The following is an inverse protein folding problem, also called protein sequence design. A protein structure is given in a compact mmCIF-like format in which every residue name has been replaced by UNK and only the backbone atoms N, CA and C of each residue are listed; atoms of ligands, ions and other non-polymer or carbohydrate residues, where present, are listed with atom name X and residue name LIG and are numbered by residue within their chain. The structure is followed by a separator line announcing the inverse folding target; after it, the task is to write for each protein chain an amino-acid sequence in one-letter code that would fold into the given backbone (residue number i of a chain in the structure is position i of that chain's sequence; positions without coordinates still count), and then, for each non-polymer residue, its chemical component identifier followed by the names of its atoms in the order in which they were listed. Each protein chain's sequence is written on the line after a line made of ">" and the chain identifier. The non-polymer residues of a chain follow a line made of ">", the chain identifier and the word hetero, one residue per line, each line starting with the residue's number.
data_IF_306015161047
#
_entry.id   IF_306015161047
#
_cell.length_a   1.000
_cell.length_b   1.000
_cell.length_c   1.000
_cell.angle_alpha   90.00
_cell.angle_beta   90.00
_cell.angle_gamma   90.00
#
_symmetry.space_group_name_H-M   'P 1'
#
loop_
_entity.id
_entity.type
_entity.pdbx_description
1 polymer ?
#
# COMPACT_ATOMS: atom_id res chain seq x y z
N UNK A 1 -9.47 -33.81 -27.26
CA UNK A 1 -8.66 -33.31 -26.90
C UNK A 1 -8.85 -31.52 -25.78
N UNK A 2 -7.69 -31.39 -24.82
CA UNK A 2 -7.55 -30.77 -23.76
C UNK A 2 -8.48 -29.59 -24.01
N UNK A 3 -9.01 -29.31 -22.82
CA UNK A 3 -8.90 -27.50 -22.44
C UNK A 3 -8.14 -27.47 -21.44
N UNK A 4 -6.77 -27.30 -21.26
CA UNK A 4 -6.26 -26.50 -19.88
C UNK A 4 -6.86 -25.60 -19.18
N UNK A 5 -6.75 -25.20 -17.48
CA UNK A 5 -6.99 -24.28 -16.90
C UNK A 5 -6.52 -23.41 -17.35
N UNK A 6 -7.85 -22.18 -17.79
CA UNK A 6 -7.11 -20.75 -18.42
C UNK A 6 -7.12 -20.18 -17.60
N UNK A 7 -5.58 -19.75 -17.44
CA UNK A 7 -4.49 -19.12 -16.62
C UNK A 7 -5.95 -17.78 -15.70
N UNK A 8 -5.97 -17.98 -14.66
CA UNK A 8 -7.07 -17.43 -13.43
C UNK A 8 -6.35 -16.10 -13.68
N UNK A 9 -5.91 -14.75 -13.75
CA UNK A 9 -5.19 -13.27 -13.46
C UNK A 9 -5.85 -13.88 -11.74
N UNK A 10 -4.97 -13.26 -11.38
CA UNK A 10 -4.51 -13.22 -10.13
C UNK A 10 -5.54 -12.50 -9.36
N UNK A 11 -6.21 -13.09 -8.39
CA UNK A 11 -7.54 -12.38 -7.63
C UNK A 11 -7.75 -11.05 -7.55
N UNK A 12 -7.90 -10.32 -8.76
CA UNK A 12 -8.25 -8.95 -9.17
C UNK A 12 -9.66 -8.13 -9.05
N UNK A 13 -9.31 -7.20 -8.60
CA UNK A 13 -10.66 -6.24 -8.23
C UNK A 13 -10.65 -4.95 -8.88
N UNK A 14 -11.56 -4.48 -9.41
CA UNK A 14 -11.38 -3.13 -10.03
C UNK A 14 -12.48 -2.49 -8.86
N UNK A 15 -11.86 -1.51 -8.22
CA UNK A 15 -12.31 0.02 -7.64
C UNK A 15 -12.35 0.69 -8.44
N UNK A 16 -13.60 1.21 -8.41
CA UNK A 16 -14.20 2.88 -8.85
C UNK A 16 -13.97 4.02 -7.89
N UNK A 17 -12.60 5.09 -7.94
CA UNK A 17 -12.77 6.36 -6.90
C UNK A 17 -12.35 7.25 -7.71
N UNK A 18 -13.10 8.49 -7.20
CA UNK A 18 -13.06 9.51 -7.23
C UNK A 18 -11.29 10.35 -7.12
N UNK A 19 -11.16 10.44 -7.60
CA UNK A 19 -9.64 11.56 -7.67
C UNK A 19 -9.50 12.56 -8.48
N UNK A 20 -8.91 13.69 -7.67
CA UNK A 20 -9.04 14.79 -8.39
C UNK A 20 -10.07 15.33 -9.45
N UNK A 21 -11.34 15.39 -8.80
CA UNK A 21 -12.82 15.58 -9.44
C UNK A 21 -12.90 14.26 -10.76
N UNK A 22 -12.03 13.43 -11.25
CA UNK A 22 -12.03 12.41 -11.91
C UNK A 22 -12.23 11.28 -11.72
N UNK A 23 -13.52 10.34 -12.03
CA UNK A 23 -13.71 9.05 -11.32
C UNK A 23 -12.21 7.87 -12.80
N UNK A 24 -11.83 7.17 -11.33
CA UNK A 24 -11.33 6.55 -11.75
C UNK A 24 -11.58 4.96 -11.61
N UNK A 25 -11.17 4.25 -12.56
CA UNK A 25 -11.39 2.77 -12.49
C UNK A 25 -10.01 2.05 -12.29
N UNK A 26 -9.68 1.36 -11.17
CA UNK A 26 -8.35 0.81 -10.80
C UNK A 26 -8.81 -0.66 -11.01
N UNK A 27 -7.56 -1.40 -11.55
CA UNK A 27 -8.26 -2.64 -11.45
C UNK A 27 -6.50 -3.30 -11.04
N UNK A 28 -6.64 -4.08 -9.48
CA UNK A 28 -5.15 -4.63 -9.14
C UNK A 28 -5.91 -6.21 -8.01
N UNK A 29 -4.71 -6.48 -7.34
CA UNK A 29 -4.97 -7.94 -6.67
C UNK A 29 -5.09 -7.36 -5.26
N UNK A 30 -6.43 -8.32 -5.37
CA UNK A 30 -7.52 -8.03 -3.79
C UNK A 30 -6.35 -7.47 -3.13
N UNK A 31 -5.20 -9.15 -2.31
CA UNK A 31 -4.37 -8.89 -1.60
C UNK A 31 -3.83 -7.22 -1.33
N UNK A 32 -3.27 -6.47 -2.57
CA UNK A 32 -3.04 -5.25 -2.54
C UNK A 32 -4.04 -4.06 -2.50
N UNK A 33 -5.21 -4.34 -2.35
CA UNK A 33 -6.25 -3.56 -1.85
C UNK A 33 -6.45 -3.35 -0.32
N UNK A 34 -5.94 -4.97 0.22
CA UNK A 34 -6.29 -4.75 1.45
C UNK A 34 -4.84 -4.40 2.62
N UNK A 35 -3.73 -4.30 1.47
CA UNK A 35 -2.52 -3.38 2.29
C UNK A 35 -2.92 -1.94 1.82
N UNK A 36 -3.49 -1.17 1.26
CA UNK A 36 -4.01 0.00 0.80
C UNK A 36 -5.16 0.45 1.59
N UNK A 37 -6.08 -0.09 2.35
CA UNK A 37 -7.12 -0.65 3.22
C UNK A 37 -6.80 0.01 4.69
N UNK A 38 -5.46 -1.22 4.89
CA UNK A 38 -4.78 -0.81 6.26
C UNK A 38 -4.01 0.30 6.59
N UNK A 39 -3.15 0.37 4.80
CA UNK A 39 -2.21 1.82 5.37
C UNK A 39 -3.47 2.79 5.57
N UNK A 40 -4.45 3.11 4.75
CA UNK A 40 -5.35 4.15 5.22
C UNK A 40 -5.97 4.02 6.63
N UNK A 41 -6.70 3.52 7.39
CA UNK A 41 -6.99 3.00 8.39
C UNK A 41 -5.53 3.07 9.54
N UNK A 42 -4.22 2.73 9.51
CA UNK A 42 -3.36 3.17 10.00
C UNK A 42 -2.57 4.66 10.51
N UNK A 43 -3.21 5.47 8.72
CA UNK A 43 -2.49 6.90 9.04
C UNK A 43 -3.98 7.89 9.04
N UNK A 44 -4.97 7.07 9.69
CA UNK A 44 -6.56 7.99 9.47
C UNK A 44 -6.62 8.75 8.47
N UNK A 45 -6.01 7.82 7.09
CA UNK A 45 -6.96 8.79 5.72
C UNK A 45 -8.25 7.76 5.44
N UNK A 46 -8.92 8.40 4.53
CA UNK A 46 -9.81 7.77 3.47
C UNK A 46 -9.24 7.66 2.11
N UNK A 47 -9.39 5.51 2.19
CA UNK A 47 -8.64 5.42 0.45
C UNK A 47 -8.45 6.12 -0.27
N UNK A 48 -9.64 6.91 -0.34
CA UNK A 48 -9.27 7.83 -1.29
C UNK A 48 -8.48 9.10 -1.46
N UNK A 49 -7.84 9.69 -0.35
CA UNK A 49 -6.95 10.51 0.16
C UNK A 49 -5.49 9.93 0.30
N UNK A 50 -5.44 8.70 0.18
CA UNK A 50 -3.73 7.92 0.09
C UNK A 50 -3.74 7.82 -1.30
N UNK A 51 -5.10 6.96 -1.83
CA UNK A 51 -4.86 6.80 -3.62
C UNK A 51 -5.00 8.37 -4.60
N UNK A 52 -5.12 9.34 -3.82
CA UNK A 52 -4.56 10.58 -4.43
C UNK A 52 -3.56 11.45 -4.25
N UNK A 53 -3.08 11.27 -2.97
CA UNK A 53 -1.31 11.14 -2.64
C UNK A 53 -0.49 10.54 -3.40
N UNK A 54 -0.91 9.14 -4.10
CA UNK A 54 0.12 8.25 -4.53
C UNK A 54 -0.26 8.87 -5.89
N UNK A 55 -1.23 9.11 -6.48
CA UNK A 55 -1.72 9.91 -7.79
C UNK A 55 -0.83 11.34 -8.14
N UNK A 56 -0.60 12.18 -7.12
CA UNK A 56 0.38 13.24 -7.29
C UNK A 56 1.62 12.93 -6.90
N UNK A 57 2.27 12.10 -6.34
CA UNK A 57 3.97 11.52 -5.98
C UNK A 57 4.32 10.69 -6.87
N UNK A 58 3.29 10.07 -8.13
CA UNK A 58 3.73 9.04 -8.94
C UNK A 58 4.78 10.12 -10.02
N UNK A 59 5.48 9.22 -11.00
CA UNK A 59 6.63 9.86 -11.89
C UNK A 59 5.65 9.64 -13.01
N UNK A 60 6.40 9.06 -14.27
CA UNK A 60 5.80 9.12 -15.78
C UNK A 60 4.73 7.70 -15.90
N UNK A 61 4.99 7.08 -14.63
CA UNK A 61 4.32 5.53 -14.03
C UNK A 61 3.01 6.10 -14.27
N UNK A 62 1.90 4.76 -14.85
CA UNK A 62 0.41 4.85 -14.40
C UNK A 62 -0.10 4.90 -13.11
N UNK A 63 -1.06 5.17 -12.48
CA UNK A 63 -1.63 5.23 -10.92
C UNK A 63 -1.57 3.98 -9.93
N UNK A 64 -1.65 2.80 -11.43
CA UNK A 64 -2.03 1.36 -10.67
C UNK A 64 -0.62 0.39 -10.93
N UNK A 65 0.30 0.94 -11.35
CA UNK A 65 1.71 0.90 -10.97
C UNK A 65 2.43 1.16 -9.71
N UNK A 66 1.97 2.79 -9.59
CA UNK A 66 2.37 3.22 -8.78
C UNK A 66 1.95 2.67 -7.30
N UNK A 67 0.75 2.66 -7.30
CA UNK A 67 0.52 2.16 -5.91
C UNK A 67 0.30 0.46 -5.68
N UNK A 68 0.61 -0.16 -6.57
CA UNK A 68 1.65 -1.45 -6.32
C UNK A 68 2.91 -1.36 -5.76
N UNK A 69 3.86 -0.48 -6.34
CA UNK A 69 4.61 0.19 -5.59
C UNK A 69 4.79 0.26 -4.30
N UNK A 70 3.79 1.64 -4.30
CA UNK A 70 3.54 1.97 -2.47
C UNK A 70 3.08 0.81 -1.77
N UNK A 71 2.70 -0.07 -2.48
CA UNK A 71 1.75 -1.35 -1.43
C UNK A 71 2.83 -2.06 -0.78
N UNK A 72 3.99 -2.43 -1.77
CA UNK A 72 5.02 -3.36 -1.49
C UNK A 72 6.27 -2.01 -0.76
N UNK A 73 6.37 -0.78 -0.85
CA UNK A 73 7.65 -0.29 -0.19
C UNK A 73 6.75 0.48 1.21
N UNK A 74 5.56 0.13 1.42
CA UNK A 74 5.04 0.11 3.02
C UNK A 74 5.07 -1.47 3.26
N UNK A 75 4.87 -2.43 3.37
CA UNK A 75 5.33 -3.69 3.47
C UNK A 75 6.72 -3.98 4.24
N UNK A 76 7.64 -3.24 3.15
CA UNK A 76 9.03 -3.53 3.01
C UNK A 76 9.47 -2.75 4.31
N UNK A 77 8.62 -1.57 5.05
CA UNK A 77 9.07 -0.87 5.89
C UNK A 77 8.72 -1.41 7.01
N UNK A 78 7.48 -1.82 7.00
CA UNK A 78 6.68 -2.69 8.07
C UNK A 78 7.81 -3.42 8.45
N UNK A 79 8.02 -4.75 7.94
CA UNK A 79 8.91 -5.77 8.02
C UNK A 79 10.19 -5.10 8.82
N UNK A 80 11.28 -4.21 8.20
CA UNK A 80 12.16 -3.95 8.68
C UNK A 80 12.25 -3.23 10.00
N UNK A 81 10.70 -2.57 10.21
CA UNK A 81 10.68 -1.67 11.45
C UNK A 81 10.66 -3.38 12.72
N UNK A 82 10.16 -4.19 11.82
CA UNK A 82 9.58 -5.38 13.31
C UNK A 82 11.05 -6.08 13.10
N UNK A 83 11.86 -6.23 12.44
CA UNK A 83 12.95 -6.66 12.68
C UNK A 83 14.25 -5.42 13.65
N UNK A 84 13.70 -4.75 13.47
CA UNK A 84 14.86 -3.39 14.46
C UNK A 84 14.10 -3.85 15.85
N UNK A 85 13.08 -3.60 16.04
CA UNK A 85 12.55 -4.15 17.71
C UNK A 85 12.87 -5.30 18.10
N UNK A 86 12.81 -6.33 17.12
CA UNK A 86 12.89 -7.95 17.54
C UNK A 86 15.03 -7.91 18.39
N UNK A 87 15.52 -6.88 17.81
CA UNK A 87 16.88 -7.01 17.92
C UNK A 87 16.65 -6.44 19.30
N UNK A 88 15.85 -5.11 20.11
CA UNK A 88 16.09 -4.51 21.04
C UNK A 88 15.88 -4.96 22.11
N UNK A 89 15.30 -6.26 22.14
CA UNK A 89 14.25 -7.12 23.32
C UNK A 89 15.28 -7.53 23.59
N UNK A 90 15.86 -6.53 24.88
CA UNK A 90 16.30 -6.71 26.46
C UNK A 90 15.38 -6.57 27.29
N UNK A 91 15.06 -6.71 28.56
CA UNK A 91 14.31 -6.55 29.56
C UNK A 91 13.66 -5.49 29.94
N UNK A 92 12.78 -4.55 29.28
CA UNK A 92 12.06 -3.31 29.20
C UNK A 92 10.82 -3.69 28.29
N UNK A 93 9.52 -4.05 28.62
CA UNK A 93 8.36 -4.39 28.42
C UNK A 93 7.88 -2.77 28.02
N UNK A 94 7.08 -2.76 27.42
CA UNK A 94 6.03 -1.41 27.47
C UNK A 94 6.35 -0.12 26.76
N UNK A 95 5.89 0.24 25.91
CA UNK A 95 5.27 1.44 25.43
C UNK A 95 5.04 1.87 24.14
N UNK A 96 5.53 0.64 22.74
CA UNK A 96 5.16 1.15 21.25
C UNK A 96 4.09 0.48 20.95
N UNK A 97 2.72 0.90 21.44
CA UNK A 97 1.70 0.27 20.42
C UNK A 97 1.45 1.26 19.28
N UNK A 98 2.40 2.12 19.36
CA UNK A 98 2.68 3.37 17.90
C UNK A 98 4.35 2.86 17.55
N UNK A 99 4.59 2.10 16.60
CA UNK A 99 5.67 2.44 15.87
C UNK A 99 5.48 3.35 15.21
N UNK A 100 6.90 4.20 15.46
CA UNK A 100 7.66 5.63 14.61
C UNK A 100 6.77 6.22 13.51
N UNK A 101 6.02 7.34 13.60
CA UNK A 101 5.68 7.90 12.36
C UNK A 101 6.56 8.01 11.47
N UNK A 102 6.29 6.78 11.16
CA UNK A 102 7.05 6.88 8.97
C UNK A 102 6.03 6.95 8.54
N UNK A 103 5.42 8.31 8.22
CA UNK A 103 4.34 9.12 7.43
C UNK A 103 4.25 7.96 6.23
N UNK A 104 2.85 8.05 5.73
CA UNK A 104 3.01 8.02 4.07
C UNK A 104 4.04 8.91 3.48
N UNK A 105 4.07 10.51 3.87
CA UNK A 105 5.24 11.18 3.09
C UNK A 105 6.67 10.46 2.78
N UNK A 106 7.08 9.52 3.74
CA UNK A 106 8.61 9.09 3.55
C UNK A 106 8.11 7.91 2.18
N UNK A 107 7.28 7.04 2.09
CA UNK A 107 7.43 6.02 1.31
C UNK A 107 6.86 7.07 -0.07
N UNK A 108 6.04 8.03 -0.16
CA UNK A 108 5.70 8.83 -1.56
C UNK A 108 6.90 9.39 -1.90
N UNK A 109 8.25 9.45 -1.29
CA UNK A 109 9.62 9.78 -1.97
C UNK A 109 9.51 8.68 -3.00
N UNK A 110 9.69 7.54 -2.33
CA UNK A 110 10.20 6.24 -3.36
C UNK A 110 8.84 5.44 -4.52
N UNK A 111 8.30 6.56 -5.06
CA UNK A 111 7.02 6.35 -5.71
C UNK A 111 7.28 7.11 -6.97
N UNK A 112 8.55 7.93 -7.06
CA UNK A 112 8.88 8.44 -8.06
C UNK A 112 9.84 7.91 -9.17
#
# INVERSE_FOLDING_TARGET
>A
MKRAPTNRPMDQLSKSITINGRRTSIRMERSLWVVLDEVAANEQLRLRDLVALVDRSKSEHGLTAALRVFAVNYLRHMLLQGQRLQRLDGPTRSLAKHPVPLTVARILEDVS
#
